data_IF_254687278229
#
_entry.id   IF_254687278229
#
_cell.length_a   1.000
_cell.length_b   1.000
_cell.length_c   1.000
_cell.angle_alpha   90.00
_cell.angle_beta   90.00
_cell.angle_gamma   90.00
#
_symmetry.space_group_name_H-M   'P 1'
#
loop_
_entity.id
_entity.type
_entity.pdbx_description
1 polymer ?
#
# COMPACT_ATOMS: atom_id res chain seq x y z
N UNK A 1 -66.79 -5.29 12.42
CA UNK A 1 -67.41 -5.38 11.79
C UNK A 1 -65.27 -5.90 11.06
N UNK A 2 -65.18 -7.25 10.97
CA UNK A 2 -65.38 -7.91 9.78
C UNK A 2 -64.76 -7.46 8.45
N UNK A 3 -63.86 -8.33 7.96
CA UNK A 3 -63.09 -10.01 8.18
C UNK A 3 -63.10 -9.94 6.66
N UNK A 4 -61.68 -10.35 6.38
CA UNK A 4 -60.74 -11.88 5.55
C UNK A 4 -59.45 -11.87 5.68
N UNK A 5 -58.98 -13.57 5.44
CA UNK A 5 -57.94 -13.90 5.86
C UNK A 5 -58.05 -15.03 4.65
N UNK A 6 -56.86 -15.43 4.31
CA UNK A 6 -56.59 -16.89 3.63
C UNK A 6 -54.61 -16.48 3.58
N UNK A 7 -53.86 -17.19 4.22
CA UNK A 7 -53.47 -18.59 4.55
C UNK A 7 -53.36 -19.28 3.44
N UNK A 8 -51.88 -19.32 3.54
CA UNK A 8 -50.60 -21.18 3.09
C UNK A 8 -50.98 -22.12 2.20
N UNK A 9 -50.28 -22.99 2.17
CA UNK A 9 -48.58 -22.95 2.12
C UNK A 9 -47.92 -24.20 1.03
N UNK A 10 -46.67 -24.18 0.58
CA UNK A 10 -45.94 -25.53 0.89
C UNK A 10 -45.06 -25.70 -0.28
N UNK A 11 -44.02 -25.98 -0.09
CA UNK A 11 -43.40 -27.57 -0.71
C UNK A 11 -42.59 -27.75 -2.04
N UNK A 12 -41.50 -27.24 -2.70
CA UNK A 12 -40.40 -28.54 -2.12
C UNK A 12 -38.89 -28.43 -2.61
N UNK A 13 -38.00 -28.74 -1.95
CA UNK A 13 -36.68 -29.21 -1.98
C UNK A 13 -36.54 -30.19 -3.00
N UNK A 14 -35.43 -29.90 -3.99
CA UNK A 14 -34.61 -30.71 -4.52
C UNK A 14 -33.17 -29.89 -5.10
N UNK A 15 -32.13 -30.83 -4.16
CA UNK A 15 -31.05 -30.63 -5.09
C UNK A 15 -30.51 -30.83 -5.82
N UNK A 16 -29.52 -30.20 -6.86
CA UNK A 16 -28.92 -31.42 -7.75
C UNK A 16 -27.34 -31.00 -7.67
N UNK A 17 -26.52 -32.10 -8.19
CA UNK A 17 -25.28 -32.84 -7.15
C UNK A 17 -23.73 -32.09 -7.78
N UNK A 18 -23.21 -32.60 -7.05
CA UNK A 18 -21.70 -32.64 -7.46
C UNK A 18 -21.00 -33.31 -8.15
N UNK A 19 -20.35 -32.27 -8.97
CA UNK A 19 -19.25 -32.99 -10.30
C UNK A 19 -17.45 -32.91 -9.84
N UNK A 20 -17.11 -34.15 -9.56
CA UNK A 20 -15.48 -34.75 -9.52
C UNK A 20 -15.65 -35.59 -10.23
N UNK A 21 -13.93 -35.64 -10.61
CA UNK A 21 -13.45 -35.97 -11.80
C UNK A 21 -13.12 -37.26 -12.81
N UNK A 22 -13.18 -37.38 -13.90
CA UNK A 22 -12.96 -38.69 -14.79
C UNK A 22 -11.22 -38.35 -14.83
N UNK A 23 -11.12 -39.73 -14.03
CA UNK A 23 -9.19 -39.99 -14.20
C UNK A 23 -9.44 -41.40 -15.74
N UNK A 24 -9.20 -40.96 -16.55
CA UNK A 24 -8.39 -42.14 -17.83
C UNK A 24 -6.80 -42.81 -17.44
N UNK A 25 -6.44 -43.49 -17.39
CA UNK A 25 -5.56 -44.17 -17.50
C UNK A 25 -5.54 -45.42 -18.58
N UNK A 26 -4.57 -45.67 -18.77
CA UNK A 26 -3.83 -46.71 -19.34
C UNK A 26 -3.97 -47.10 -20.91
N UNK A 27 -3.34 -47.69 -21.96
CA UNK A 27 -2.38 -48.27 -22.09
C UNK A 27 -1.35 -48.71 -23.31
N UNK A 28 0.41 -49.10 -22.77
CA UNK A 28 0.82 -49.39 -23.85
C UNK A 28 0.66 -50.19 -25.10
N UNK A 29 1.48 -49.77 -25.88
CA UNK A 29 2.34 -50.37 -27.01
C UNK A 29 1.99 -51.83 -27.56
N UNK A 30 2.38 -52.17 -28.66
CA UNK A 30 2.76 -53.09 -29.68
C UNK A 30 3.67 -52.50 -30.52
N UNK A 31 4.36 -53.05 -31.43
CA UNK A 31 5.46 -52.27 -32.35
C UNK A 31 5.10 -53.85 -33.36
N UNK A 32 5.23 -53.69 -34.74
CA UNK A 32 5.64 -54.21 -35.69
C UNK A 32 6.55 -54.22 -36.98
N UNK A 33 7.58 -54.45 -37.04
CA UNK A 33 8.81 -54.87 -38.42
C UNK A 33 8.10 -55.31 -39.31
N UNK A 34 8.36 -54.59 -40.25
CA UNK A 34 8.56 -55.16 -41.70
C UNK A 34 9.94 -54.63 -42.47
N UNK A 35 10.65 -55.06 -43.08
CA UNK A 35 11.86 -54.73 -43.45
C UNK A 35 11.48 -54.33 -45.03
N UNK A 36 12.80 -53.95 -45.54
CA UNK A 36 13.18 -53.16 -46.82
C UNK A 36 12.97 -52.55 -47.69
N UNK A 37 13.64 -51.67 -47.97
CA UNK A 37 14.80 -50.98 -49.23
C UNK A 37 15.62 -49.79 -49.49
N UNK A 38 16.71 -49.74 -49.09
CA UNK A 38 17.35 -48.49 -49.21
C UNK A 38 17.69 -47.91 -50.31
N UNK A 39 17.73 -46.81 -50.81
CA UNK A 39 18.02 -45.59 -51.37
C UNK A 39 19.01 -45.23 -50.50
N UNK A 40 20.40 -44.72 -51.27
CA UNK A 40 21.39 -44.25 -50.68
C UNK A 40 20.93 -43.32 -50.19
N UNK A 41 20.48 -42.55 -48.97
CA UNK A 41 21.20 -41.38 -48.23
C UNK A 41 22.47 -41.03 -48.10
N UNK A 42 22.07 -40.03 -48.97
CA UNK A 42 23.69 -39.23 -48.41
C UNK A 42 23.24 -38.63 -46.81
N UNK A 43 24.82 -39.16 -46.31
CA UNK A 43 24.78 -38.50 -45.06
C UNK A 43 24.82 -36.91 -45.05
N UNK A 44 23.80 -36.47 -45.22
CA UNK A 44 23.89 -34.79 -44.29
C UNK A 44 24.67 -34.75 -42.63
N UNK A 45 25.52 -34.03 -42.93
CA UNK A 45 26.16 -34.10 -41.39
C UNK A 45 24.84 -33.27 -40.28
N UNK A 46 25.32 -33.94 -39.37
CA UNK A 46 24.44 -33.20 -38.43
C UNK A 46 24.09 -32.00 -38.16
N UNK A 47 23.61 -30.49 -38.49
CA UNK A 47 23.43 -29.60 -37.95
C UNK A 47 24.79 -29.42 -36.93
N UNK A 48 25.22 -28.04 -36.87
CA UNK A 48 26.70 -27.83 -35.72
C UNK A 48 25.35 -27.53 -34.88
N UNK A 49 25.19 -27.75 -33.39
CA UNK A 49 24.58 -27.14 -32.59
C UNK A 49 25.26 -25.90 -32.13
N UNK A 50 23.92 -24.57 -32.68
CA UNK A 50 24.56 -23.41 -32.39
C UNK A 50 25.39 -23.35 -31.00
N UNK A 51 26.60 -22.97 -30.74
CA UNK A 51 26.70 -22.52 -28.92
C UNK A 51 25.40 -21.62 -28.48
N UNK A 52 25.92 -21.97 -27.13
CA UNK A 52 25.10 -21.35 -26.20
C UNK A 52 25.00 -19.82 -26.61
N UNK A 53 24.19 -19.02 -27.07
CA UNK A 53 24.42 -18.15 -27.02
C UNK A 53 25.05 -16.94 -25.55
N UNK A 54 26.22 -16.29 -25.80
CA UNK A 54 26.57 -16.10 -24.49
C UNK A 54 25.97 -14.97 -23.80
N UNK A 55 25.17 -15.14 -22.67
CA UNK A 55 24.70 -14.02 -22.15
C UNK A 55 25.55 -12.89 -22.18
N UNK A 56 25.05 -11.82 -22.96
CA UNK A 56 25.92 -10.56 -23.28
C UNK A 56 25.85 -10.08 -22.51
N UNK A 57 27.32 -9.55 -21.71
CA UNK A 57 27.71 -8.90 -20.18
C UNK A 57 27.04 -7.63 -20.65
N UNK A 58 26.22 -6.90 -19.35
CA UNK A 58 25.58 -5.86 -18.77
C UNK A 58 26.51 -4.78 -18.96
N UNK A 59 26.41 -3.67 -20.23
CA UNK A 59 26.83 -2.66 -20.46
C UNK A 59 26.97 -1.82 -19.42
N UNK A 60 28.49 -0.84 -19.18
CA UNK A 60 28.81 -0.07 -18.41
C UNK A 60 27.27 0.52 -17.77
N UNK A 61 26.79 1.38 -18.78
CA UNK A 61 25.97 2.13 -18.79
C UNK A 61 24.35 1.93 -18.13
N UNK A 62 23.44 0.44 -18.34
CA UNK A 62 23.15 -0.47 -17.92
C UNK A 62 23.32 -1.04 -16.35
N UNK A 63 24.41 -1.06 -16.07
CA UNK A 63 24.93 -1.66 -15.17
C UNK A 63 25.08 -0.18 -13.91
N UNK A 64 25.19 1.32 -14.18
CA UNK A 64 25.15 2.08 -13.63
C UNK A 64 23.66 2.88 -13.05
N UNK A 65 23.35 2.69 -14.31
CA UNK A 65 21.51 2.93 -14.65
C UNK A 65 20.48 1.86 -13.01
N UNK A 66 21.48 0.34 -12.88
CA UNK A 66 20.75 -0.33 -12.39
C UNK A 66 21.28 0.05 -11.05
N UNK A 67 22.82 -0.10 -10.34
CA UNK A 67 22.81 0.86 -9.20
C UNK A 67 22.40 1.86 -8.51
N UNK A 68 22.29 2.79 -9.81
CA UNK A 68 21.50 4.17 -9.10
C UNK A 68 19.83 3.54 -8.62
N UNK A 69 19.24 3.05 -8.79
CA UNK A 69 17.66 2.75 -8.90
C UNK A 69 17.97 1.52 -7.69
N UNK A 70 18.44 0.92 -7.59
CA UNK A 70 18.80 -0.21 -6.38
C UNK A 70 18.75 0.67 -5.05
N UNK A 71 20.21 1.25 -5.66
CA UNK A 71 20.68 2.21 -3.95
C UNK A 71 19.09 2.96 -3.61
N UNK A 72 18.18 3.72 -4.53
CA UNK A 72 17.02 4.38 -4.04
C UNK A 72 16.04 3.93 -3.66
N UNK A 73 16.01 2.25 -4.39
CA UNK A 73 14.53 1.86 -3.84
C UNK A 73 14.88 1.05 -2.71
N UNK A 74 15.77 0.56 -2.66
CA UNK A 74 16.48 0.03 -1.03
C UNK A 74 16.16 0.91 0.15
N UNK A 75 16.83 2.41 -0.20
CA UNK A 75 16.78 3.81 0.58
C UNK A 75 15.14 3.94 0.65
N UNK A 76 14.54 3.70 -0.04
CA UNK A 76 12.86 3.92 0.03
C UNK A 76 12.22 2.68 1.17
N UNK A 77 12.52 1.45 0.51
CA UNK A 77 12.13 0.25 1.57
C UNK A 77 12.46 0.30 3.02
N UNK A 78 13.85 0.98 3.19
CA UNK A 78 14.45 0.91 4.45
C UNK A 78 13.24 2.45 5.19
N UNK A 79 12.48 3.00 4.95
CA UNK A 79 11.99 4.00 5.17
C UNK A 79 11.76 5.20 4.75
N UNK A 80 13.03 5.41 4.19
CA UNK A 80 13.23 6.44 3.47
C UNK A 80 12.06 7.19 2.57
N UNK A 81 11.37 6.39 1.89
CA UNK A 81 10.48 7.14 1.19
C UNK A 81 9.51 7.69 0.93
N UNK A 82 8.81 6.89 1.86
CA UNK A 82 7.08 7.40 2.13
C UNK A 82 6.88 5.94 3.14
N UNK A 83 6.86 5.42 4.29
CA UNK A 83 6.68 4.42 4.90
C UNK A 83 4.97 4.23 5.23
N UNK A 84 4.57 3.94 4.61
CA UNK A 84 2.93 3.50 4.46
C UNK A 84 2.35 3.55 6.09
N UNK A 85 1.28 4.46 6.22
CA UNK A 85 0.44 4.13 7.29
C UNK A 85 -0.23 2.73 7.93
N UNK A 86 -0.25 2.12 6.52
CA UNK A 86 -1.22 1.37 6.35
C UNK A 86 -0.54 -0.25 6.73
N UNK A 87 -0.86 -1.78 5.73
CA UNK A 87 -0.59 -2.57 5.68
C UNK A 87 1.08 -3.23 4.82
N UNK A 88 1.16 -2.02 3.95
CA UNK A 88 2.64 -1.85 3.28
C UNK A 88 3.41 -1.35 3.81
N UNK A 89 3.59 -1.00 4.97
CA UNK A 89 4.67 -0.63 5.88
C UNK A 89 5.76 -1.98 6.10
N UNK A 90 7.09 -2.03 6.47
CA UNK A 90 7.86 -3.13 6.72
C UNK A 90 7.32 -4.26 8.18
N UNK A 91 7.48 -5.04 8.24
CA UNK A 91 6.71 -5.94 9.32
C UNK A 91 7.11 -5.62 10.78
N UNK A 92 8.38 -5.57 10.75
CA UNK A 92 9.15 -4.80 11.89
C UNK A 92 9.19 -3.34 12.58
N UNK A 93 8.48 -2.69 11.43
CA UNK A 93 7.83 -1.31 11.64
C UNK A 93 7.12 -0.81 13.08
N UNK A 94 8.07 0.06 14.04
CA UNK A 94 7.19 0.05 15.36
C UNK A 94 6.68 1.70 15.60
N UNK A 95 6.62 2.27 13.99
CA UNK A 95 6.35 3.83 13.97
C UNK A 95 5.68 3.78 13.01
N UNK A 96 4.50 4.80 12.98
CA UNK A 96 4.33 4.87 11.85
C UNK A 96 4.85 6.39 11.05
N UNK A 97 4.82 6.40 9.58
CA UNK A 97 5.60 7.57 8.85
C UNK A 97 5.81 8.89 9.41
N UNK A 98 7.20 9.54 9.42
CA UNK A 98 7.29 10.86 9.67
C UNK A 98 6.89 11.65 8.74
N UNK A 99 5.97 12.46 8.68
CA UNK A 99 5.26 13.25 7.76
C UNK A 99 5.70 14.52 7.73
N UNK A 100 6.20 15.22 8.98
CA UNK A 100 6.60 16.45 9.02
C UNK A 100 7.49 17.01 7.72
N UNK A 101 7.46 18.40 7.84
CA UNK A 101 8.01 18.92 6.99
C UNK A 101 9.47 18.90 6.83
N UNK A 102 10.18 18.46 7.77
CA UNK A 102 12.17 18.18 7.66
C UNK A 102 11.82 17.15 7.28
N UNK A 103 11.24 15.71 7.43
CA UNK A 103 10.97 14.43 6.61
C UNK A 103 11.16 14.69 5.02
N UNK A 104 10.15 15.36 4.40
CA UNK A 104 9.80 15.81 3.29
C UNK A 104 10.75 16.46 2.49
N UNK A 105 11.45 17.44 3.35
CA UNK A 105 12.83 18.08 2.56
C UNK A 105 14.50 16.94 2.05
N UNK A 106 14.33 16.12 3.46
CA UNK A 106 15.41 14.84 3.53
C UNK A 106 14.95 14.23 2.23
N UNK A 107 13.21 13.97 2.33
CA UNK A 107 13.31 12.85 1.18
C UNK A 107 13.79 13.73 -0.19
N UNK A 108 13.22 14.96 -0.68
CA UNK A 108 13.80 15.34 -2.04
C UNK A 108 15.15 15.91 -2.15
N UNK A 109 15.81 15.88 -0.98
CA UNK A 109 17.12 15.91 -1.30
C UNK A 109 17.63 14.35 -1.78
N UNK A 110 17.08 13.49 -1.46
CA UNK A 110 17.15 11.95 -1.86
C UNK A 110 16.93 11.66 -3.18
N UNK A 111 15.76 12.36 -4.16
CA UNK A 111 15.43 12.20 -4.57
C UNK A 111 15.77 13.53 -6.16
N UNK A 112 16.47 14.46 -5.69
CA UNK A 112 17.22 15.39 -5.79
C UNK A 112 18.66 15.32 -6.80
N UNK A 113 19.66 14.16 -5.70
CA UNK A 113 20.33 13.41 -5.93
C UNK A 113 20.27 12.77 -6.83
N UNK A 114 19.33 12.04 -6.87
CA UNK A 114 18.90 10.64 -7.63
C UNK A 114 18.50 11.08 -9.40
N UNK A 115 17.91 12.27 -9.32
CA UNK A 115 17.53 12.93 -10.78
C UNK A 115 18.81 13.74 -11.11
N UNK A 116 20.05 14.39 -10.46
CA UNK A 116 21.34 14.76 -10.98
C UNK A 116 22.04 13.61 -11.40
N UNK A 117 21.83 12.45 -10.67
CA UNK A 117 22.90 11.01 -11.09
C UNK A 117 22.27 10.72 -12.22
N UNK A 118 21.01 10.37 -12.39
CA UNK A 118 20.36 9.90 -13.80
C UNK A 118 20.73 10.78 -14.85
N UNK A 119 20.74 12.52 -14.87
CA UNK A 119 21.38 13.14 -15.72
C UNK A 119 22.74 13.11 -16.59
N UNK A 120 23.13 12.12 -15.90
CA UNK A 120 24.83 11.87 -16.15
C UNK A 120 24.49 10.66 -17.05
N UNK A 121 23.75 10.14 -17.22
CA UNK A 121 23.59 8.60 -18.15
C UNK A 121 23.03 9.32 -19.32
N UNK A 122 23.76 8.77 -20.37
CA UNK A 122 22.88 8.85 -21.71
C UNK A 122 22.27 7.52 -22.07
N UNK A 123 20.72 8.30 -21.86
CA UNK A 123 19.65 6.84 -22.35
C UNK A 123 20.48 6.47 -23.67
N UNK A 124 20.90 6.84 -24.48
CA UNK A 124 21.06 6.29 -25.70
C UNK A 124 21.98 5.16 -25.77
N UNK A 125 23.03 5.29 -24.66
CA UNK A 125 24.03 4.47 -24.41
C UNK A 125 23.43 3.12 -23.24
N UNK A 126 21.93 3.19 -22.75
CA UNK A 126 21.45 1.92 -22.35
C UNK A 126 21.09 0.53 -23.45
N UNK A 127 20.61 -0.44 -23.33
CA UNK A 127 20.10 -1.36 -23.71
C UNK A 127 18.86 -0.93 -24.44
N UNK A 128 17.90 -1.47 -25.51
CA UNK A 128 16.78 -0.96 -25.50
C UNK A 128 15.44 -1.14 -24.02
N UNK A 129 15.74 -2.50 -23.44
CA UNK A 129 14.72 -2.39 -22.28
C UNK A 129 15.08 -1.64 -21.14
N UNK A 130 16.67 -0.79 -20.87
CA UNK A 130 16.94 0.05 -20.29
C UNK A 130 16.75 1.53 -20.73
N UNK A 131 16.54 1.85 -22.03
CA UNK A 131 15.83 3.09 -22.34
C UNK A 131 14.53 3.57 -22.00
N UNK A 132 13.62 2.07 -21.59
CA UNK A 132 12.19 2.33 -21.47
C UNK A 132 12.14 2.23 -19.73
N UNK A 133 12.78 1.72 -18.62
CA UNK A 133 13.00 1.75 -17.99
C UNK A 133 13.45 2.51 -16.54
N UNK A 134 14.96 3.44 -17.61
CA UNK A 134 14.64 4.96 -17.54
C UNK A 134 14.00 5.82 -17.31
N UNK A 135 12.87 5.87 -18.75
CA UNK A 135 12.29 6.85 -18.72
C UNK A 135 10.86 6.98 -17.60
N UNK A 136 10.34 5.97 -17.34
CA UNK A 136 9.43 5.49 -16.27
C UNK A 136 10.14 5.62 -15.00
N UNK A 137 11.32 5.27 -14.57
CA UNK A 137 11.84 5.55 -13.37
C UNK A 137 12.29 6.61 -13.33
N UNK A 138 12.79 7.61 -14.13
CA UNK A 138 13.07 9.03 -14.03
C UNK A 138 11.77 10.26 -13.35
N UNK A 139 10.85 9.70 -14.41
CA UNK A 139 9.52 10.48 -14.37
C UNK A 139 9.11 10.23 -13.30
N UNK A 140 9.07 8.85 -12.40
CA UNK A 140 8.60 8.46 -10.99
C UNK A 140 9.33 8.98 -10.01
N UNK A 141 10.82 8.94 -9.96
CA UNK A 141 11.15 10.44 -8.95
C UNK A 141 11.44 11.66 -8.94
N UNK A 142 11.12 12.10 -10.68
CA UNK A 142 10.69 13.62 -10.95
C UNK A 142 9.66 14.11 -9.97
N UNK A 143 8.47 13.13 -10.37
CA UNK A 143 6.56 13.33 -9.57
C UNK A 143 7.09 13.22 -8.18
N UNK A 144 7.55 12.14 -7.40
CA UNK A 144 7.83 12.31 -6.21
C UNK A 144 8.78 13.29 -5.79
N UNK A 145 9.48 14.44 -6.19
CA UNK A 145 10.02 15.59 -5.88
C UNK A 145 9.27 16.15 -6.04
N UNK A 146 8.79 16.69 -7.15
CA UNK A 146 7.34 17.72 -7.39
C UNK A 146 5.98 17.71 -6.55
N UNK A 147 6.05 16.73 -6.01
CA UNK A 147 4.96 16.52 -4.82
C UNK A 147 5.25 16.86 -3.51
N UNK A 148 6.55 17.00 -3.14
CA UNK A 148 7.64 17.65 -2.02
C UNK A 148 7.07 19.12 -1.95
N UNK A 149 8.33 19.79 -3.45
CA UNK A 149 8.26 21.10 -3.95
C UNK A 149 6.77 21.92 -3.91
N UNK A 150 5.46 21.53 -4.73
CA UNK A 150 3.96 21.79 -4.31
C UNK A 150 3.74 21.70 -2.92
N UNK A 151 4.51 20.71 -2.25
CA UNK A 151 3.79 20.65 -0.68
C UNK A 151 2.84 20.13 -0.70
N UNK A 152 2.34 19.03 -1.59
CA UNK A 152 0.87 18.52 -1.53
C UNK A 152 0.73 17.69 -0.15
N UNK A 153 1.68 16.90 0.54
CA UNK A 153 1.62 16.77 2.11
C UNK A 153 0.50 17.37 2.83
N UNK A 154 0.50 18.77 2.44
CA UNK A 154 -0.31 19.51 3.73
C UNK A 154 -1.49 19.54 3.26
N UNK A 155 -2.23 18.80 2.35
CA UNK A 155 -3.38 18.41 2.01
C UNK A 155 -3.85 16.65 1.78
N UNK A 156 -3.45 16.08 3.16
CA UNK A 156 -3.17 14.52 3.36
C UNK A 156 -4.43 13.90 3.46
N UNK A 157 -5.41 14.44 2.63
CA UNK A 157 -6.55 13.65 2.32
C UNK A 157 -7.27 14.28 1.07
N UNK A 158 -8.28 13.62 0.48
CA UNK A 158 -9.49 14.30 -0.23
C UNK A 158 -10.82 13.36 -0.63
N UNK A 159 -11.29 13.51 -1.84
CA UNK A 159 -13.17 12.83 -1.54
C UNK A 159 -12.99 11.18 -0.84
N UNK A 160 -11.65 10.60 -1.32
CA UNK A 160 -11.61 8.94 -1.49
C UNK A 160 -11.04 8.53 -0.53
N UNK A 161 -9.62 9.39 -0.13
CA UNK A 161 -8.39 8.80 0.86
C UNK A 161 -9.02 10.35 1.74
N UNK A 162 -7.97 8.74 3.30
CA UNK A 162 -7.74 9.82 4.57
C UNK A 162 -6.88 9.18 5.21
N UNK A 163 -5.82 10.50 5.88
CA UNK A 163 -4.84 9.51 6.58
C UNK A 163 -5.47 8.56 8.40
N UNK A 164 -6.54 8.93 8.32
CA UNK A 164 -7.28 8.82 9.49
C UNK A 164 -8.38 7.29 8.93
N UNK A 165 -8.64 7.46 8.27
CA UNK A 165 -9.18 5.89 7.51
C UNK A 165 -8.25 4.82 7.18
N UNK A 166 -7.13 5.55 6.71
CA UNK A 166 -6.01 4.64 6.40
C UNK A 166 -5.27 3.90 7.96
N UNK A 167 -5.44 3.99 8.53
CA UNK A 167 -5.09 3.27 9.62
C UNK A 167 -6.10 2.40 9.90
N UNK A 168 -6.85 2.11 9.25
CA UNK A 168 -7.48 0.74 9.40
C UNK A 168 -7.20 -0.37 8.89
N UNK A 169 -6.49 -0.05 7.82
CA UNK A 169 -5.43 -1.06 7.00
C UNK A 169 -4.14 -1.63 7.64
N UNK A 170 -3.81 -0.65 8.56
CA UNK A 170 -2.83 -1.72 9.31
C UNK A 170 -3.16 -2.98 10.30
N UNK A 171 -4.55 -3.15 10.32
CA UNK A 171 -5.31 -4.01 11.01
C UNK A 171 -5.18 -5.49 10.14
N UNK A 172 -5.05 -5.02 8.76
CA UNK A 172 -5.01 -6.13 7.57
C UNK A 172 -4.27 -7.19 7.48
N UNK A 173 -2.73 -6.79 8.62
CA UNK A 173 -1.67 -7.78 8.26
C UNK A 173 -1.97 -8.71 8.69
N UNK A 174 -1.24 -9.66 8.59
CA UNK A 174 -1.08 -10.89 8.90
C UNK A 174 -0.23 -11.17 9.84
N UNK A 175 -0.58 -11.44 11.63
CA UNK A 175 0.30 -11.02 12.85
C UNK A 175 0.37 -13.06 13.00
N UNK A 176 1.84 -13.45 13.30
CA UNK A 176 2.17 -14.96 13.57
C UNK A 176 2.70 -15.12 14.92
N UNK A 177 3.23 -13.79 15.14
CA UNK A 177 4.43 -13.99 16.33
C UNK A 177 4.29 -12.58 17.46
N UNK A 178 4.02 -13.14 18.42
CA UNK A 178 4.14 -12.18 20.17
C UNK A 178 4.80 -11.03 19.21
N UNK A 179 6.21 -11.09 18.43
CA UNK A 179 6.82 -9.75 18.39
C UNK A 179 5.83 -8.88 17.28
N UNK A 180 4.80 -9.49 16.42
CA UNK A 180 4.38 -8.69 15.56
C UNK A 180 3.27 -7.77 15.84
N UNK A 181 2.72 -8.33 17.21
CA UNK A 181 2.06 -7.92 17.95
C UNK A 181 2.19 -6.93 18.84
N UNK A 182 3.46 -6.93 19.26
CA UNK A 182 3.78 -5.64 20.21
C UNK A 182 4.63 -4.38 18.56
N UNK A 183 5.23 -4.92 17.57
CA UNK A 183 5.22 -4.01 16.57
C UNK A 183 4.22 -2.67 16.38
N UNK A 184 3.06 -3.75 16.23
CA UNK A 184 1.46 -3.67 15.98
C UNK A 184 1.12 -2.69 16.91
N UNK A 185 0.82 -2.49 18.37
CA UNK A 185 0.69 -1.86 19.61
C UNK A 185 1.94 -0.56 19.57
N UNK A 186 3.12 -0.76 19.23
CA UNK A 186 3.77 0.43 18.98
C UNK A 186 3.34 1.43 18.33
N UNK A 187 3.15 0.85 17.01
CA UNK A 187 2.34 1.70 15.65
C UNK A 187 1.13 2.25 16.77
N UNK A 188 0.08 1.42 17.22
CA UNK A 188 -0.84 2.40 17.64
C UNK A 188 -0.63 2.96 18.90
N UNK A 189 0.66 3.30 19.27
CA UNK A 189 1.01 4.48 20.72
C UNK A 189 1.13 4.92 20.06
N UNK A 190 1.93 5.50 18.84
CA UNK A 190 2.71 6.33 17.67
C UNK A 190 1.78 7.27 17.25
N UNK A 191 0.39 6.89 17.01
CA UNK A 191 -0.51 7.72 16.52
C UNK A 191 -0.66 9.16 16.83
N UNK A 192 -0.67 9.39 17.92
CA UNK A 192 -0.86 10.89 18.25
C UNK A 192 0.33 11.94 17.89
N UNK A 193 1.60 11.13 17.50
CA UNK A 193 2.66 11.67 17.29
C UNK A 193 2.18 11.88 15.46
N UNK A 194 1.88 10.85 14.44
CA UNK A 194 1.29 10.85 13.47
C UNK A 194 0.62 11.98 12.97
N UNK A 195 -0.79 12.16 13.87
CA UNK A 195 -1.94 12.71 14.10
C UNK A 195 -1.45 14.42 14.40
N UNK A 196 -0.70 14.47 15.40
CA UNK A 196 0.09 16.15 15.16
C UNK A 196 0.77 16.60 14.24
N UNK A 197 1.37 16.01 13.28
CA UNK A 197 2.28 16.47 12.25
C UNK A 197 1.40 16.14 11.40
N UNK A 198 0.27 15.46 11.12
CA UNK A 198 -0.92 15.47 9.77
C UNK A 198 -1.66 17.02 10.36
N UNK A 199 -1.86 17.36 11.31
CA UNK A 199 -2.78 18.10 11.56
C UNK A 199 -1.89 19.71 11.45
N UNK A 200 -0.27 19.85 11.91
CA UNK A 200 0.45 20.47 11.78
C UNK A 200 0.76 21.19 10.00
N UNK A 201 1.02 19.85 9.23
CA UNK A 201 0.55 19.92 7.77
C UNK A 201 -0.42 20.70 7.10
N UNK A 202 -1.57 20.39 7.70
CA UNK A 202 -2.89 20.85 7.29
C UNK A 202 -3.01 22.28 7.75
N UNK A 203 -2.08 22.65 8.91
CA UNK A 203 -2.31 24.02 9.42
C UNK A 203 -1.81 24.59 7.85
N UNK A 204 -0.76 24.36 7.81
CA UNK A 204 0.07 25.12 6.86
C UNK A 204 -0.63 25.21 5.19
N UNK A 205 -1.11 24.21 5.20
CA UNK A 205 -2.27 24.14 3.82
C UNK A 205 -3.20 25.13 4.03
N UNK A 206 -3.93 25.10 5.28
CA UNK A 206 -5.01 26.42 5.43
C UNK A 206 -4.33 27.68 5.25
N UNK A 207 -3.22 27.87 5.83
CA UNK A 207 -2.63 29.14 6.02
C UNK A 207 -2.11 29.90 4.22
N UNK A 208 -1.71 28.90 3.66
CA UNK A 208 -1.56 29.06 2.10
C UNK A 208 -2.61 29.18 0.79
N UNK A 209 -4.39 28.65 2.00
CA UNK A 209 -5.03 28.43 1.01
C UNK A 209 -5.33 27.31 0.03
N UNK A 210 -4.26 26.11 0.91
CA UNK A 210 -4.43 24.63 -0.45
C UNK A 210 -4.83 24.02 0.83
N UNK A 211 -6.31 23.58 0.52
CA UNK A 211 -7.13 22.63 1.36
C UNK A 211 -7.70 22.06 0.32
N UNK A 212 -8.83 20.92 0.92
CA UNK A 212 -9.91 19.77 -0.02
C UNK A 212 -10.65 21.29 0.08
N UNK A 213 -11.57 21.52 -0.87
CA UNK A 213 -12.62 22.17 -1.07
C UNK A 213 -13.77 22.42 0.26
N UNK A 214 -14.23 22.76 0.97
CA UNK A 214 -15.25 23.45 1.43
C UNK A 214 -16.70 22.51 1.02
N UNK A 215 -16.82 22.77 0.40
CA UNK A 215 -17.82 21.76 -0.42
C UNK A 215 -18.40 20.02 -0.58
N UNK A 216 -16.85 19.41 -0.52
CA UNK A 216 -16.94 18.55 0.04
C UNK A 216 -16.72 17.93 1.50
N UNK A 217 -16.79 18.66 2.17
CA UNK A 217 -16.33 18.67 4.27
C UNK A 217 -18.03 18.22 4.33
N UNK A 218 -18.82 18.30 4.09
CA UNK A 218 -19.83 18.48 4.92
C UNK A 218 -19.88 16.55 5.61
N UNK A 219 -20.04 16.17 6.44
CA UNK A 219 -20.61 15.23 7.03
C UNK A 219 -19.08 14.25 7.44
N UNK A 220 -18.12 14.64 6.80
CA UNK A 220 -16.41 13.91 6.65
C UNK A 220 -16.42 14.01 8.38
N UNK A 221 -16.52 14.46 8.86
CA UNK A 221 -15.94 14.62 10.15
C UNK A 221 -16.50 13.25 11.30
N UNK A 222 -17.55 12.56 10.47
CA UNK A 222 -18.65 11.04 10.97
C UNK A 222 -17.25 10.12 10.97
N UNK A 223 -16.82 9.93 9.81
CA UNK A 223 -15.89 8.99 9.70
C UNK A 223 -14.47 8.70 10.56
N UNK A 224 -14.65 9.82 11.41
CA UNK A 224 -13.25 10.64 12.41
C UNK A 224 -13.93 9.86 14.01
N UNK A 225 -15.63 10.22 14.23
CA UNK A 225 -15.86 10.67 15.19
C UNK A 225 -16.63 8.61 15.39
N UNK A 226 -16.64 8.06 14.25
CA UNK A 226 -16.60 6.76 14.46
C UNK A 226 -15.53 6.10 15.51
N UNK A 227 -14.01 6.31 15.57
CA UNK A 227 -12.80 6.19 16.24
C UNK A 227 -13.02 7.34 17.85
N UNK A 228 -13.32 8.43 17.45
CA UNK A 228 -13.47 9.06 19.03
C UNK A 228 -14.07 8.97 19.72
N UNK A 229 -15.44 8.58 19.54
CA UNK A 229 -16.71 8.16 20.09
C UNK A 229 -16.19 7.07 20.70
N UNK A 230 -15.61 5.94 20.58
CA UNK A 230 -15.60 4.88 20.98
C UNK A 230 -15.96 4.64 22.65
N UNK A 231 -16.63 3.91 22.81
CA UNK A 231 -16.62 3.54 24.86
C UNK A 231 -15.62 2.29 24.89
N UNK A 232 -15.50 1.45 24.34
CA UNK A 232 -15.31 -0.01 24.19
C UNK A 232 -13.78 0.06 23.18
N UNK A 233 -12.99 -0.06 23.48
CA UNK A 233 -11.85 0.27 22.38
C UNK A 233 -11.71 -1.36 21.56
N UNK A 234 -12.28 -2.30 22.28
CA UNK A 234 -12.40 -3.44 21.17
C UNK A 234 -13.37 -3.56 20.17
N UNK A 235 -14.42 -2.23 20.08
CA UNK A 235 -15.21 -2.28 19.21
C UNK A 235 -14.43 -1.36 17.97
N UNK A 236 -12.95 -0.81 18.27
CA UNK A 236 -12.36 -0.23 17.01
C UNK A 236 -12.01 -1.31 16.19
N UNK A 237 -12.18 -1.18 14.73
CA UNK A 237 -11.51 -1.84 14.09
C UNK A 237 -10.23 -2.37 13.71
N UNK A 238 -9.12 -1.46 14.81
CA UNK A 238 -7.93 -1.60 14.65
C UNK A 238 -7.30 -2.20 16.21
N UNK A 239 -8.82 -2.94 16.70
CA UNK A 239 -8.63 -3.64 17.28
C UNK A 239 -8.71 -5.70 16.91
N UNK A 240 -9.21 -5.77 15.28
CA UNK A 240 -9.24 -6.78 14.82
C UNK A 240 -8.34 -7.57 15.30
N UNK A 241 -7.08 -7.57 14.94
CA UNK A 241 -6.33 -8.65 15.08
C UNK A 241 -6.26 -9.27 16.37
N UNK A 242 -6.62 -8.38 17.48
CA UNK A 242 -6.53 -9.36 19.02
C UNK A 242 -7.72 -9.78 19.32
N UNK A 243 -8.93 -10.16 18.73
CA UNK A 243 -10.09 -10.74 18.62
C UNK A 243 -9.87 -12.16 18.44
N UNK A 244 -9.11 -12.63 18.06
CA UNK A 244 -8.79 -14.07 17.88
C UNK A 244 -7.25 -13.98 17.38
N UNK A 245 -5.59 -13.96 18.56
CA UNK A 245 -4.71 -14.68 18.34
C UNK A 245 -4.35 -15.56 17.47
N UNK A 246 -3.76 -15.96 16.78
CA UNK A 246 -3.44 -17.50 16.32
C UNK A 246 -2.69 -18.45 17.57
N UNK A 247 -3.11 -19.86 17.49
CA UNK A 247 -2.00 -20.32 18.06
C UNK A 247 -0.05 -20.83 17.96
N UNK A 248 0.38 -19.96 17.32
CA UNK A 248 1.39 -19.59 17.41
C UNK A 248 2.23 -18.68 18.38
N UNK A 249 0.66 -17.50 18.84
CA UNK A 249 1.22 -16.67 20.44
C UNK A 249 1.36 -17.55 21.59
N UNK A 250 1.93 -17.75 21.95
CA UNK A 250 1.89 -18.55 23.57
C UNK A 250 0.50 -17.94 24.66
N UNK A 251 -0.22 -18.84 24.76
CA UNK A 251 -1.63 -18.57 25.78
C UNK A 251 -1.54 -17.59 26.97
N UNK A 252 -0.11 -17.76 27.37
CA UNK A 252 0.41 -16.69 28.62
C UNK A 252 0.42 -15.38 28.00
N UNK A 253 1.00 -15.17 26.94
CA UNK A 253 0.76 -14.22 26.44
C UNK A 253 0.09 -13.14 25.85
N UNK A 254 -1.15 -13.61 25.49
CA UNK A 254 -2.51 -13.93 24.46
C UNK A 254 -2.96 -12.44 25.44
N UNK A 255 -3.55 -13.03 26.54
CA UNK A 255 -4.16 -11.95 27.62
C UNK A 255 -3.56 -10.45 27.71
N UNK A 256 -2.14 -10.35 27.70
CA UNK A 256 -0.99 -9.69 28.20
C UNK A 256 -1.43 -8.85 27.04
N UNK A 257 -1.36 -8.79 25.71
CA UNK A 257 -1.52 -8.16 24.31
C UNK A 257 -2.99 -7.94 24.03
N UNK A 258 -3.56 -8.49 24.89
CA UNK A 258 -5.10 -7.84 24.10
C UNK A 258 -4.91 -7.00 25.64
N UNK A 259 -4.59 -6.82 27.04
CA UNK A 259 -4.72 -5.58 27.60
C UNK A 259 -3.90 -4.50 27.21
N UNK A 260 -2.86 -4.63 26.82
CA UNK A 260 -1.51 -4.22 25.89
C UNK A 260 -2.52 -3.12 25.14
N UNK A 261 -2.93 -3.80 23.92
CA UNK A 261 -3.66 -3.62 23.17
C UNK A 261 -5.16 -2.42 23.01
N UNK A 262 -6.11 -2.64 24.41
CA UNK A 262 -6.74 -1.74 24.72
C UNK A 262 -6.07 -0.83 25.32
N UNK A 263 -5.38 -0.92 26.26
CA UNK A 263 -4.49 0.53 26.59
C UNK A 263 -3.96 1.25 25.72
N UNK A 264 -3.23 0.79 24.56
CA UNK A 264 -3.01 1.85 23.46
C UNK A 264 -4.46 2.38 22.74
N UNK A 265 -5.47 1.66 22.17
CA UNK A 265 -6.85 2.18 21.86
C UNK A 265 -7.63 3.04 22.39
N UNK A 266 -7.73 3.04 23.58
CA UNK A 266 -8.40 3.74 24.77
C UNK A 266 -7.30 4.87 25.27
N UNK A 267 -6.17 4.99 25.28
CA UNK A 267 -5.19 5.74 25.89
C UNK A 267 -4.81 6.36 25.12
N UNK A 268 -4.28 6.17 23.24
CA UNK A 268 -3.51 7.01 22.26
C UNK A 268 -4.60 6.91 21.45
N UNK A 269 -5.07 6.14 20.55
CA UNK A 269 -5.69 6.50 19.52
C UNK A 269 -7.08 7.26 19.75
N UNK A 270 -7.97 6.66 20.86
CA UNK A 270 -9.29 7.38 20.82
C UNK A 270 -8.92 8.94 21.03
N UNK A 271 -8.22 9.37 21.88
CA UNK A 271 -8.05 10.90 22.11
C UNK A 271 -7.40 11.41 20.81
N UNK A 272 -6.44 11.05 19.98
CA UNK A 272 -5.66 11.68 18.94
C UNK A 272 -6.70 11.89 18.21
N UNK A 273 -7.62 10.75 17.64
CA UNK A 273 -8.93 10.84 16.89
C UNK A 273 -9.86 12.07 17.25
N UNK A 274 -10.07 12.36 19.36
CA UNK A 274 -10.67 13.26 19.48
C UNK A 274 -10.28 14.56 18.95
N UNK A 275 -8.94 14.49 19.16
CA UNK A 275 -7.74 15.80 19.03
C UNK A 275 -7.93 16.41 17.38
N UNK A 276 -8.03 15.50 16.60
CA UNK A 276 -8.19 15.42 15.16
C UNK A 276 -9.80 15.90 14.96
N UNK A 277 -11.20 15.58 15.14
CA UNK A 277 -11.66 15.82 14.93
C UNK A 277 -12.32 17.40 15.86
N UNK A 278 -11.90 17.87 16.69
CA UNK A 278 -12.20 18.99 17.26
C UNK A 278 -11.41 19.73 16.32
N UNK A 279 -10.30 19.76 15.82
CA UNK A 279 -9.38 20.84 14.97
C UNK A 279 -10.09 20.52 13.53
N UNK A 280 -10.62 19.46 13.09
CA UNK A 280 -11.15 19.65 11.73
C UNK A 280 -12.31 20.34 11.52
N UNK A 281 -13.15 20.53 12.59
CA UNK A 281 -14.57 21.17 13.06
C UNK A 281 -14.40 22.41 12.82
N UNK A 282 -13.37 22.83 14.30
CA UNK A 282 -13.54 23.80 14.87
C UNK A 282 -12.51 24.60 13.75
N UNK A 283 -11.49 23.88 13.12
CA UNK A 283 -10.38 25.04 12.19
C UNK A 283 -10.06 24.45 10.75
N UNK A 284 -10.22 23.41 10.56
CA UNK A 284 -10.20 23.26 9.21
C UNK A 284 -11.49 23.42 8.37
N UNK A 285 -12.56 22.96 8.57
CA UNK A 285 -13.87 23.00 7.90
C UNK A 285 -14.01 24.81 7.73
N UNK A 286 -13.53 25.55 8.69
CA UNK A 286 -14.31 26.97 8.62
C UNK A 286 -13.33 27.76 7.89
N UNK A 287 -12.19 27.58 7.67
CA UNK A 287 -10.86 27.82 7.05
C UNK A 287 -10.73 27.03 5.48
N UNK A 288 -11.06 26.01 5.12
CA UNK A 288 -11.05 25.39 4.11
C UNK A 288 -11.30 25.90 2.84
N UNK A 289 -10.51 25.94 1.46
CA UNK A 289 -11.07 26.62 0.66
C UNK A 289 -12.35 26.61 -0.04
N UNK A 290 -12.94 27.69 -0.92
CA UNK A 290 -14.20 27.59 -1.45
C UNK A 290 -14.32 27.58 -2.95
N UNK A 291 -13.24 27.62 -3.43
CA UNK A 291 -12.81 27.48 -5.03
C UNK A 291 -12.82 25.68 -5.48
N UNK A 292 -13.21 25.59 -6.38
CA UNK A 292 -13.30 23.89 -6.59
C UNK A 292 -12.27 23.73 -7.26
N UNK A 293 -11.65 24.29 -8.84
CA UNK A 293 -10.57 23.59 -9.44
C UNK A 293 -9.40 24.18 -8.49
N UNK A 294 -8.41 22.81 -9.34
CA UNK A 294 -7.15 23.03 -8.89
C UNK A 294 -6.14 23.97 -9.30
N UNK A 295 -6.50 24.56 -10.12
CA UNK A 295 -5.80 25.42 -11.13
C UNK A 295 -6.11 26.92 -10.01
N UNK A 296 -6.97 26.96 -9.71
CA UNK A 296 -7.09 27.68 -8.32
C UNK A 296 -6.50 27.87 -6.96
N UNK A 297 -5.73 26.30 -7.23
CA UNK A 297 -4.75 26.33 -5.89
C UNK A 297 -3.04 27.37 -5.80
N UNK A 298 -2.75 27.55 -5.08
CA UNK A 298 -1.47 27.86 -4.87
C UNK A 298 -0.34 27.07 -5.94
N UNK A 299 0.31 27.78 -6.72
CA UNK A 299 1.12 27.09 -8.35
C UNK A 299 0.16 25.82 -8.95
N UNK A 300 -1.22 25.98 -9.15
CA UNK A 300 -2.00 25.14 -9.63
C UNK A 300 -2.00 25.23 -11.00
N UNK A 301 -1.11 25.68 -11.60
CA UNK A 301 -1.41 25.77 -13.15
C UNK A 301 -0.30 25.26 -13.77
N UNK A 302 1.01 24.93 -12.85
CA UNK A 302 2.83 24.68 -12.69
C UNK A 302 2.39 23.38 -13.52
#
# INVERSE_FOLDING_TARGET
>A
PSSHAMRDPGCHDRGLPSREPVLVKTRLAVALLIALSAPAVALAAPPTAAAPASVAAESAADAAFRALYEKEWKWRQDGGGEASEDEDAPANATRLPDVGAAAQQARLKVWDETLAALKKIDPKTLSPDNQVNYAIYRDQVFNLAEEVRLRGYEMPFNADSSFWSNLSFMARREMKTVQDYQNYIARLNDVPRYFDQQTDNMRAGLKRGFSVPRAVLDGREVSIATVAELKDPTESPLYAPFKKLPNTVPVAEQAKLQAQARAAISGKVVPAFQQLRTFFVNEYVPQARTTLAAEAMPDGKA
#
